data_IF_463734561370
#
_entry.id   IF_463734561370
#
_cell.length_a   1.000
_cell.length_b   1.000
_cell.length_c   1.000
_cell.angle_alpha   90.00
_cell.angle_beta   90.00
_cell.angle_gamma   90.00
#
_symmetry.space_group_name_H-M   'P 1'
#
loop_
_entity.id
_entity.type
_entity.pdbx_description
1 polymer ?
#
# COMPACT_ATOMS: atom_id res chain seq x y z
N UNK A 1 37.26 36.77 2.83
CA UNK A 1 36.22 36.46 2.41
C UNK A 1 35.51 34.79 1.62
N UNK A 2 36.08 34.75 0.54
CA UNK A 2 36.31 33.04 0.08
C UNK A 2 35.99 32.16 1.15
N UNK A 3 36.68 31.93 2.18
CA UNK A 3 36.63 30.84 3.29
C UNK A 3 35.70 31.09 3.63
N UNK A 4 34.35 32.27 4.43
CA UNK A 4 33.80 32.30 4.29
C UNK A 4 32.10 32.03 4.24
N UNK A 5 32.29 31.74 2.98
CA UNK A 5 31.36 31.24 1.97
C UNK A 5 31.61 30.29 1.90
N UNK A 6 32.39 29.56 1.83
CA UNK A 6 32.70 27.81 1.40
C UNK A 6 32.27 27.37 2.91
N UNK A 7 32.47 28.27 3.88
CA UNK A 7 32.04 27.29 5.60
C UNK A 7 30.19 27.48 5.57
N UNK A 8 30.03 28.74 4.76
CA UNK A 8 28.27 28.82 5.28
C UNK A 8 27.75 27.94 4.17
N UNK A 9 28.12 27.73 3.12
CA UNK A 9 28.03 26.64 2.17
C UNK A 9 27.89 25.32 2.33
N UNK A 10 28.56 24.85 2.82
CA UNK A 10 29.24 23.48 3.86
C UNK A 10 28.15 23.44 4.79
N UNK A 11 27.87 24.31 5.66
CA UNK A 11 27.05 24.02 6.86
C UNK A 11 25.50 24.11 6.66
N UNK A 12 25.77 24.77 5.15
CA UNK A 12 24.06 25.19 4.99
C UNK A 12 23.49 23.42 4.29
N UNK A 13 24.33 23.11 3.39
CA UNK A 13 24.16 22.11 2.76
C UNK A 13 24.30 20.48 3.97
N UNK A 14 24.97 20.97 5.01
CA UNK A 14 25.11 19.52 6.14
C UNK A 14 23.66 19.65 6.50
N UNK A 15 23.22 20.95 7.07
CA UNK A 15 21.46 21.18 7.57
C UNK A 15 20.55 20.20 6.24
N UNK A 16 20.60 20.47 5.33
CA UNK A 16 19.75 19.75 3.97
C UNK A 16 19.46 18.53 4.45
N UNK A 17 21.17 18.29 4.25
CA UNK A 17 20.94 16.45 4.42
C UNK A 17 20.75 16.16 5.40
N UNK A 18 20.59 16.46 6.99
CA UNK A 18 20.36 16.55 8.14
C UNK A 18 18.94 16.02 7.73
N UNK A 19 18.14 17.53 7.60
CA UNK A 19 16.82 17.33 7.42
C UNK A 19 15.92 16.86 6.60
N UNK A 20 16.78 16.33 5.40
CA UNK A 20 15.88 15.48 4.62
C UNK A 20 16.52 13.76 5.26
N UNK A 21 17.40 13.28 5.40
CA UNK A 21 17.74 12.59 6.54
C UNK A 21 16.37 12.08 7.96
N UNK A 22 16.09 13.21 8.38
CA UNK A 22 15.34 13.15 9.67
C UNK A 22 13.71 12.64 8.58
N UNK A 23 13.76 13.98 7.59
CA UNK A 23 12.35 13.59 7.21
C UNK A 23 11.95 12.25 6.83
N UNK A 24 13.27 11.70 6.04
CA UNK A 24 13.13 10.35 5.38
C UNK A 24 12.51 9.00 6.47
N UNK A 25 13.61 9.19 7.63
CA UNK A 25 13.26 8.74 8.75
C UNK A 25 11.94 8.41 9.68
N UNK A 26 11.37 9.57 9.81
CA UNK A 26 9.99 9.84 10.25
C UNK A 26 8.68 9.46 9.05
N UNK A 27 9.01 9.44 7.56
CA UNK A 27 8.09 8.96 7.37
C UNK A 27 8.13 7.59 7.12
N UNK A 28 9.31 6.41 7.26
CA UNK A 28 9.29 5.17 7.30
C UNK A 28 8.93 5.02 8.67
N UNK A 29 9.52 5.49 9.88
CA UNK A 29 8.99 5.00 11.36
C UNK A 29 6.90 4.85 10.87
N UNK A 30 6.53 6.05 10.36
CA UNK A 30 4.73 6.39 10.18
C UNK A 30 4.19 5.02 9.07
N UNK A 31 4.95 4.92 8.12
CA UNK A 31 4.73 3.87 7.36
C UNK A 31 4.72 2.32 7.89
N UNK A 32 5.72 2.07 8.86
CA UNK A 32 5.60 1.20 9.62
C UNK A 32 4.82 0.71 10.55
N UNK A 33 4.37 2.15 11.34
CA UNK A 33 3.39 2.08 12.49
C UNK A 33 1.99 2.25 11.76
N UNK A 34 1.49 2.42 10.44
CA UNK A 34 0.50 2.52 9.67
C UNK A 34 -0.19 0.83 9.23
N UNK A 35 1.20 0.18 8.88
CA UNK A 35 0.99 -1.04 8.25
C UNK A 35 0.67 -1.81 9.59
N UNK A 36 1.45 -2.06 10.57
CA UNK A 36 0.86 -2.79 11.48
C UNK A 36 -0.55 -2.26 12.41
N UNK A 37 -0.71 -1.44 12.21
CA UNK A 37 -2.04 -1.00 12.59
C UNK A 37 -2.94 -1.96 11.12
N UNK A 38 -2.95 -1.85 10.03
CA UNK A 38 -3.66 -2.14 9.46
C UNK A 38 -3.64 -3.56 9.53
N UNK A 39 -2.16 -4.32 9.76
CA UNK A 39 -2.58 -5.52 10.41
C UNK A 39 -3.43 -6.27 11.50
N UNK A 40 -3.34 -5.30 12.41
CA UNK A 40 -3.95 -5.63 13.86
C UNK A 40 -5.40 -5.39 13.28
N UNK A 41 -5.81 -4.51 12.47
CA UNK A 41 -7.45 -3.89 12.02
C UNK A 41 -8.15 -5.74 11.40
N UNK A 42 -7.36 -6.49 10.75
CA UNK A 42 -7.94 -7.81 10.01
C UNK A 42 -7.51 -9.05 11.40
N UNK A 43 -7.24 -9.33 12.26
CA UNK A 43 -6.59 -10.12 13.12
C UNK A 43 -6.46 -11.37 12.68
N UNK A 44 -5.23 -10.97 11.88
CA UNK A 44 -5.12 -12.71 11.19
C UNK A 44 -5.78 -13.55 10.38
N UNK A 45 -7.05 -12.99 9.79
CA UNK A 45 -7.60 -12.97 8.79
C UNK A 45 -7.12 -13.76 7.33
N UNK A 46 -6.38 -13.04 7.00
CA UNK A 46 -5.66 -12.79 5.61
C UNK A 46 -4.28 -13.25 6.07
N UNK A 47 -3.09 -13.52 4.49
CA UNK A 47 -1.92 -14.17 4.62
C UNK A 47 -1.31 -12.41 4.95
N UNK A 48 0.13 -12.67 4.75
CA UNK A 48 0.94 -11.50 5.81
C UNK A 48 1.14 -10.31 4.23
N UNK A 49 1.25 -11.33 3.29
CA UNK A 49 2.07 -10.63 1.99
C UNK A 49 0.63 -9.90 1.94
N UNK A 50 -0.50 -10.44 1.43
CA UNK A 50 -1.72 -9.75 0.88
C UNK A 50 -1.76 -8.59 1.66
N UNK A 51 -1.58 -8.70 2.73
CA UNK A 51 -2.06 -7.28 3.71
C UNK A 51 -0.74 -6.67 3.54
N UNK A 52 0.53 -6.85 3.42
CA UNK A 52 1.34 -5.77 3.43
C UNK A 52 1.37 -5.13 2.05
N UNK A 53 1.06 -5.81 0.74
CA UNK A 53 1.10 -5.19 -0.63
C UNK A 53 -0.28 -4.78 -1.10
N UNK A 54 -1.24 -4.97 -0.67
CA UNK A 54 -2.49 -4.12 -0.85
C UNK A 54 -2.19 -2.68 0.30
N UNK A 55 -2.29 -2.88 1.74
CA UNK A 55 -1.20 -1.38 2.14
C UNK A 55 -0.78 -0.74 1.68
N UNK A 56 0.46 -0.97 0.89
CA UNK A 56 1.52 -0.31 0.15
C UNK A 56 0.95 -0.37 -0.89
N UNK A 57 0.00 -0.40 -1.99
CA UNK A 57 -0.79 -0.39 -2.71
C UNK A 57 -1.80 0.97 -2.48
N UNK A 58 -2.65 0.69 -1.79
CA UNK A 58 -3.46 1.73 -1.20
C UNK A 58 -3.01 3.21 -0.68
N UNK A 59 -1.85 2.79 -0.11
CA UNK A 59 -0.81 4.54 0.48
C UNK A 59 -0.39 5.17 -0.42
N UNK A 60 -0.02 4.09 -1.09
CA UNK A 60 0.96 4.92 -3.03
C UNK A 60 -0.40 5.68 -3.69
N UNK A 61 -1.45 4.95 -3.84
CA UNK A 61 -3.03 5.51 -4.55
C UNK A 61 -3.45 6.61 -3.79
N UNK A 62 -3.45 6.75 -2.77
CA UNK A 62 -3.74 7.76 -1.71
C UNK A 62 -3.05 9.63 -2.18
N UNK A 63 -1.75 8.96 -2.55
CA UNK A 63 -0.87 10.66 -2.82
C UNK A 63 -0.62 11.32 -2.02
N UNK A 64 -1.15 11.23 -0.81
CA UNK A 64 -0.49 11.72 0.49
C UNK A 64 -0.70 10.69 1.70
N UNK A 65 0.46 10.06 1.93
CA UNK A 65 0.98 9.82 2.80
C UNK A 65 1.23 10.65 3.80
N UNK A 66 0.23 11.45 4.25
CA UNK A 66 0.35 12.01 5.75
C UNK A 66 0.50 11.43 6.69
N UNK A 67 1.19 11.87 7.88
CA UNK A 67 2.00 10.51 9.09
C UNK A 67 0.64 10.25 9.75
N UNK A 68 -0.53 10.57 9.53
CA UNK A 68 -1.81 9.76 10.18
C UNK A 68 -2.47 9.47 9.15
N UNK A 69 -2.41 8.93 8.06
CA UNK A 69 -3.38 8.54 7.14
C UNK A 69 -3.76 6.73 7.43
N UNK A 70 -4.65 6.51 8.30
CA UNK A 70 -4.81 4.98 8.54
C UNK A 70 -5.91 4.25 7.74
N UNK A 71 -5.33 2.82 6.85
CA UNK A 71 -6.13 2.52 6.15
C UNK A 71 -7.45 1.45 6.86
N UNK A 72 -8.65 1.92 6.67
CA UNK A 72 -9.46 0.84 7.21
C UNK A 72 -9.97 0.00 7.19
N UNK A 73 -10.20 -1.15 7.39
CA UNK A 73 -11.35 -2.10 6.53
C UNK A 73 -12.61 -1.87 5.92
N UNK A 74 -12.96 -0.75 6.36
CA UNK A 74 -14.45 -0.44 5.70
C UNK A 74 -14.14 0.90 4.71
N UNK A 75 -13.38 1.22 4.79
CA UNK A 75 -12.53 2.26 3.72
C UNK A 75 -13.15 1.95 2.22
N UNK A 76 -14.21 2.74 1.52
CA UNK A 76 -14.29 3.09 0.53
C UNK A 76 -13.87 3.23 -0.35
N UNK A 77 -13.38 1.91 -1.49
CA UNK A 77 -12.52 1.68 -2.59
C UNK A 77 -12.68 3.37 -3.62
N UNK A 78 -13.57 3.46 -3.70
CA UNK A 78 -14.23 4.49 -4.56
C UNK A 78 -13.97 6.01 -4.04
N UNK A 79 -14.59 6.31 -2.80
CA UNK A 79 -14.45 7.43 -2.44
C UNK A 79 -12.87 8.24 -1.51
N UNK A 80 -12.23 6.81 -1.36
CA UNK A 80 -10.95 7.20 -0.14
C UNK A 80 -9.65 6.92 -1.70
N UNK A 81 -9.78 6.57 -2.65
CA UNK A 81 -8.58 5.56 -3.19
C UNK A 81 -9.30 5.96 -4.57
N UNK A 82 -9.69 6.47 -4.66
CA UNK A 82 -10.36 6.56 -6.57
C UNK A 82 -10.89 5.25 -7.25
N UNK A 83 -10.58 4.26 -7.24
CA UNK A 83 -10.90 2.89 -7.73
C UNK A 83 -12.06 2.35 -7.82
N UNK A 84 -12.26 2.64 -9.09
CA UNK A 84 -13.44 2.27 -10.16
C UNK A 84 -12.92 1.80 -11.32
N UNK A 85 -13.82 0.35 -11.33
CA UNK A 85 -14.14 -0.07 -12.88
C UNK A 85 -12.55 -0.83 -13.23
N UNK A 86 -12.12 -0.27 -14.11
CA UNK A 86 -10.43 -0.79 -15.04
C UNK A 86 -9.64 -0.82 -13.62
N UNK A 87 -9.74 0.86 -12.55
CA UNK A 87 -8.82 0.87 -11.68
C UNK A 87 -8.66 0.10 -10.76
N UNK A 88 -9.53 -0.26 -10.77
CA UNK A 88 -10.05 -1.01 -9.59
C UNK A 88 -8.91 -2.67 -9.97
N UNK A 89 -9.56 -2.80 -11.26
CA UNK A 89 -8.78 -4.63 -11.65
C UNK A 89 -7.44 -3.93 -11.94
N UNK A 90 -6.71 -2.95 -12.14
CA UNK A 90 -5.44 -2.51 -12.11
C UNK A 90 -4.78 -3.20 -10.84
N UNK A 91 -5.51 -2.74 -9.85
CA UNK A 91 -5.42 -2.84 -8.48
C UNK A 91 -4.96 -4.35 -7.45
N UNK A 92 -5.89 -5.21 -8.33
CA UNK A 92 -6.09 -6.72 -8.09
C UNK A 92 -4.78 -7.29 -8.85
N UNK A 93 -4.97 -6.88 -9.97
CA UNK A 93 -3.19 -7.02 -11.08
C UNK A 93 -2.56 -7.07 -10.24
N UNK A 94 -1.90 -5.71 -9.93
CA UNK A 94 -0.51 -5.41 -9.26
C UNK A 94 -0.44 -5.68 -7.85
N UNK A 95 -1.41 -5.59 -7.12
CA UNK A 95 -1.02 -6.59 -5.85
C UNK A 95 -0.63 -8.10 -5.80
N UNK A 96 -1.44 -8.50 -6.66
CA UNK A 96 -1.10 -10.16 -7.05
C UNK A 96 0.26 -9.98 -7.51
N UNK A 97 0.36 -9.32 -8.72
CA UNK A 97 2.01 -9.42 -9.13
C UNK A 97 2.88 -9.11 -8.12
N UNK A 98 2.87 -8.20 -7.56
CA UNK A 98 4.00 -8.23 -6.16
C UNK A 98 4.09 -8.42 -5.35
N UNK A 99 3.22 -9.44 -4.80
CA UNK A 99 2.62 -10.54 -3.83
C UNK A 99 3.77 -11.65 -4.28
N UNK A 100 4.16 -11.95 -5.68
CA UNK A 100 3.91 -12.97 -6.38
C UNK A 100 2.80 -14.27 -6.65
N UNK A 101 1.67 -13.60 -6.06
CA UNK A 101 0.52 -14.44 -6.04
C UNK A 101 0.22 -14.92 -7.72
N UNK A 102 -0.42 -15.67 -7.73
CA UNK A 102 -1.38 -15.93 -8.93
C UNK A 102 -2.12 -15.02 -9.09
N UNK A 103 -2.21 -14.83 -10.89
CA UNK A 103 -2.71 -13.79 -11.32
C UNK A 103 -4.34 -13.98 -11.68
N UNK A 104 -5.29 -13.24 -11.25
CA UNK A 104 -6.80 -13.40 -12.26
C UNK A 104 -6.62 -13.54 -13.51
N UNK A 105 -7.45 -14.39 -14.21
CA UNK A 105 -8.36 -14.61 -15.30
C UNK A 105 -9.11 -13.77 -15.33
N UNK A 106 -9.45 -13.47 -16.98
CA UNK A 106 -10.11 -12.46 -17.59
C UNK A 106 -11.88 -12.47 -16.80
N UNK A 107 -12.13 -14.00 -16.83
CA UNK A 107 -13.50 -14.07 -16.10
C UNK A 107 -13.94 -14.35 -14.54
N UNK A 108 -12.23 -14.17 -13.36
CA UNK A 108 -12.42 -13.88 -12.15
C UNK A 108 -12.24 -12.68 -11.85
N UNK A 109 -11.52 -11.67 -13.23
CA UNK A 109 -11.99 -10.31 -12.77
C UNK A 109 -13.04 -9.64 -13.05
N UNK A 110 -14.25 -10.59 -14.48
CA UNK A 110 -15.35 -10.09 -14.72
C UNK A 110 -16.23 -10.86 -13.21
N UNK A 111 -16.23 -11.15 -12.21
CA UNK A 111 -16.54 -11.15 -11.58
C UNK A 111 -16.44 -10.17 -10.29
N UNK A 112 -15.02 -9.55 -10.35
CA UNK A 112 -14.75 -8.08 -9.58
C UNK A 112 -15.65 -7.27 -9.69
N UNK A 113 -16.26 -7.28 -10.77
CA UNK A 113 -16.99 -6.15 -11.24
C UNK A 113 -18.88 -6.64 -10.87
N UNK A 114 -18.99 -7.66 -11.13
CA UNK A 114 -20.37 -7.91 -10.46
C UNK A 114 -20.36 -8.72 -8.92
N UNK A 115 -19.62 -8.68 -8.58
CA UNK A 115 -18.90 -9.05 -6.94
C UNK A 115 -19.58 -8.07 -5.81
N UNK A 116 -19.81 -6.63 -6.20
CA UNK A 116 -20.08 -5.23 -5.39
C UNK A 116 -18.82 -5.26 -3.84
N UNK A 117 -17.73 -5.49 -4.81
CA UNK A 117 -16.23 -5.08 -3.67
C UNK A 117 -16.26 -3.49 -3.55
N UNK A 118 -16.47 -2.78 -2.32
CA UNK A 118 -16.25 -1.35 -1.75
C UNK A 118 -15.49 -1.39 -1.54
N UNK A 119 -15.56 -2.21 -0.32
CA UNK A 119 -14.56 -1.96 0.70
C UNK A 119 -13.31 -2.44 0.82
N UNK A 120 -12.53 -1.67 1.73
CA UNK A 120 -10.59 -2.28 1.84
C UNK A 120 -10.81 -3.52 1.76
N UNK A 121 -12.09 -4.36 3.28
CA UNK A 121 -12.79 -5.80 3.60
C UNK A 121 -12.92 -6.50 2.32
N UNK A 122 -13.66 -6.22 1.39
CA UNK A 122 -14.02 -6.78 -0.01
C UNK A 122 -13.07 -7.06 -0.51
N UNK A 123 -12.31 -6.04 -0.79
CA UNK A 123 -10.81 -6.69 -1.77
C UNK A 123 -9.98 -7.19 -1.30
N UNK A 124 -9.49 -7.42 0.40
CA UNK A 124 -8.72 -8.57 0.41
C UNK A 124 -9.30 -9.86 0.70
N UNK A 125 -11.09 -9.99 0.66
CA UNK A 125 -11.63 -10.97 0.44
C UNK A 125 -11.67 -11.96 -1.09
N UNK A 126 -11.98 -10.99 -2.38
CA UNK A 126 -11.78 -10.95 -2.84
C UNK A 126 -10.14 -11.46 -3.64
N UNK A 127 -8.98 -11.03 -3.02
CA UNK A 127 -7.90 -11.29 -3.66
C UNK A 127 -7.55 -12.96 -2.59
N UNK A 128 -7.89 -13.01 -1.21
CA UNK A 128 -7.34 -14.45 -0.46
C UNK A 128 -7.24 -15.24 -1.51
N UNK A 129 -7.99 -16.12 -1.93
CA UNK A 129 -8.06 -17.15 -2.67
C UNK A 129 -6.68 -17.69 -4.08
N UNK A 130 -6.55 -16.20 -4.47
CA UNK A 130 -5.05 -16.14 -5.56
C UNK A 130 -3.81 -16.11 -4.72
N UNK A 131 -3.73 -16.20 -3.15
CA UNK A 131 -2.55 -15.98 -2.03
C UNK A 131 -1.99 -17.42 -1.23
N UNK A 132 -3.13 -18.04 -1.59
CA UNK A 132 -3.38 -18.94 -1.43
C UNK A 132 -2.43 -20.40 -2.41
N UNK A 133 -1.21 -21.02 -1.58
CA UNK A 133 -0.72 -22.25 -2.60
C UNK A 133 -1.68 -23.12 -3.07
N UNK A 134 -1.54 -23.14 -4.30
CA UNK A 134 -3.03 -24.46 -4.72
C UNK A 134 -2.12 -25.56 -3.98
N UNK A 135 -3.45 -25.89 -3.52
CA UNK A 135 -2.97 -27.64 -3.09
C UNK A 135 -3.04 -27.81 -4.57
N UNK A 136 -2.12 -28.98 -4.90
CA UNK A 136 -1.56 -30.00 -5.93
C UNK A 136 -2.48 -31.01 -5.11
N UNK A 137 -3.29 -30.94 -5.70
CA UNK A 137 -4.16 -32.72 -5.58
C UNK A 137 -3.45 -33.71 -6.55
N UNK A 138 -2.86 -34.28 -5.89
CA UNK A 138 -1.69 -35.31 -6.27
C UNK A 138 -2.75 -36.49 -6.81
#
# INVERSE_FOLDING_TARGET
MRLTIIIAAAVLLLGMLALFRARRMDRASHERDGLSRFRDSFRGRYPENLLSQTYAYLAERHGVVGPHYLVNPIDDLEFEFGLVDLDLEDAVLVIADRAGARLPRSNELDELKSSGVRTVDDLLRFLEPFFRPEVVKG
#
